data_IF_385012658878
#
_entry.id   IF_385012658878
#
_cell.length_a   1.000
_cell.length_b   1.000
_cell.length_c   1.000
_cell.angle_alpha   90.00
_cell.angle_beta   90.00
_cell.angle_gamma   90.00
#
_symmetry.space_group_name_H-M   'P 1'
#
loop_
_entity.id
_entity.type
_entity.pdbx_description
1 polymer ?
#
# COMPACT_ATOMS: atom_id res chain seq x y z
N UNK A 1 -9.19 2.67 -18.36
CA UNK A 1 -9.49 1.74 -18.35
C UNK A 1 -11.06 1.73 -18.39
N UNK A 2 -11.97 0.75 -18.78
CA UNK A 2 -13.13 0.49 -18.25
C UNK A 2 -13.68 0.44 -17.04
N UNK A 3 -14.63 0.48 -16.45
CA UNK A 3 -15.13 0.64 -15.13
C UNK A 3 -15.19 -1.32 -15.16
N UNK A 4 -15.18 -1.96 -13.87
CA UNK A 4 -14.88 -3.13 -13.41
C UNK A 4 -16.22 -3.73 -14.23
N UNK A 5 -17.25 -3.71 -13.60
CA UNK A 5 -18.83 -3.83 -14.02
C UNK A 5 -19.06 -3.67 -15.30
N UNK A 6 -18.49 -2.87 -15.90
CA UNK A 6 -18.59 -2.91 -17.17
C UNK A 6 -18.22 -3.98 -18.30
N UNK A 7 -16.83 -4.08 -17.76
CA UNK A 7 -15.52 -5.42 -18.67
C UNK A 7 -16.39 -7.02 -18.15
N UNK A 8 -17.02 -6.42 -16.39
CA UNK A 8 -17.40 -8.34 -16.13
C UNK A 8 -18.72 -7.54 -15.31
N UNK A 9 -19.80 -7.48 -15.89
CA UNK A 9 -21.23 -7.24 -15.41
C UNK A 9 -21.79 -8.52 -14.76
N UNK A 10 -20.90 -9.89 -14.40
CA UNK A 10 -21.15 -11.09 -13.32
C UNK A 10 -19.99 -11.33 -12.82
N UNK A 11 -19.91 -12.17 -11.76
CA UNK A 11 -18.59 -13.01 -11.16
C UNK A 11 -18.19 -13.82 -12.00
N UNK A 12 -19.28 -14.32 -13.07
CA UNK A 12 -18.34 -15.51 -14.43
C UNK A 12 -18.19 -15.12 -15.50
N UNK A 13 -18.19 -13.48 -15.68
CA UNK A 13 -17.46 -12.54 -16.63
C UNK A 13 -15.83 -12.54 -16.64
N UNK A 14 -16.06 -12.52 -15.35
CA UNK A 14 -14.21 -12.66 -14.19
C UNK A 14 -13.52 -13.95 -14.61
N UNK A 15 -14.36 -15.07 -14.28
CA UNK A 15 -14.09 -16.42 -14.16
C UNK A 15 -13.56 -17.03 -15.18
N UNK A 16 -14.26 -16.52 -16.42
CA UNK A 16 -14.59 -16.83 -18.07
C UNK A 16 -13.21 -16.31 -18.49
N UNK A 17 -12.88 -14.71 -18.52
CA UNK A 17 -12.12 -14.06 -19.15
C UNK A 17 -11.05 -14.63 -18.86
N UNK A 18 -10.20 -14.92 -17.02
CA UNK A 18 -9.03 -15.39 -16.75
C UNK A 18 -9.23 -16.94 -17.13
N UNK A 19 -9.54 -17.45 -17.73
CA UNK A 19 -10.12 -18.67 -17.90
C UNK A 19 -8.97 -19.90 -17.26
N UNK A 20 -10.69 -19.41 -15.98
CA UNK A 20 -9.75 -20.22 -14.79
C UNK A 20 -10.20 -21.91 -14.81
N UNK A 21 -9.23 -22.52 -13.90
CA UNK A 21 -9.76 -24.54 -13.60
C UNK A 21 -10.89 -24.12 -12.83
N UNK A 22 -11.28 -24.97 -12.68
CA UNK A 22 -12.42 -25.62 -11.93
C UNK A 22 -11.97 -25.52 -9.92
N UNK A 23 -11.03 -25.50 -10.04
CA UNK A 23 -10.28 -24.88 -8.42
C UNK A 23 -9.89 -23.53 -8.19
N UNK A 24 -9.77 -23.01 -9.69
CA UNK A 24 -9.47 -21.40 -9.64
C UNK A 24 -10.72 -20.84 -9.75
N UNK A 25 -11.86 -21.11 -10.32
CA UNK A 25 -13.06 -20.98 -9.98
C UNK A 25 -13.78 -20.37 -9.13
N UNK A 26 -13.69 -21.48 -7.99
CA UNK A 26 -14.14 -21.87 -6.54
C UNK A 26 -13.51 -20.56 -6.13
N UNK A 27 -11.39 -20.53 -6.49
CA UNK A 27 -11.27 -19.84 -5.24
C UNK A 27 -11.45 -18.45 -5.56
N UNK A 28 -12.17 -17.83 -6.73
CA UNK A 28 -12.39 -16.68 -6.80
C UNK A 28 -13.92 -16.61 -6.26
N UNK A 29 -15.03 -17.23 -6.42
CA UNK A 29 -15.91 -17.39 -6.07
C UNK A 29 -15.88 -16.91 -3.93
N UNK A 30 -15.19 -17.62 -3.46
CA UNK A 30 -15.16 -17.82 -2.36
C UNK A 30 -14.11 -16.44 -1.94
N UNK A 31 -13.28 -16.10 -2.97
CA UNK A 31 -12.92 -14.18 -2.73
C UNK A 31 -13.81 -13.30 -2.67
N UNK A 32 -15.05 -13.56 -3.91
CA UNK A 32 -16.25 -12.70 -4.18
C UNK A 32 -17.17 -12.35 -2.62
N UNK A 33 -17.39 -13.71 -2.49
CA UNK A 33 -18.12 -13.61 -1.14
C UNK A 33 -17.24 -12.98 -0.20
N UNK A 34 -16.27 -13.28 0.12
CA UNK A 34 -15.48 -12.97 1.51
C UNK A 34 -15.54 -11.42 1.59
N UNK A 35 -15.35 -10.20 0.40
CA UNK A 35 -15.44 -9.47 -0.15
C UNK A 35 -16.60 -8.62 -0.13
N UNK A 36 -17.84 -9.24 -0.30
CA UNK A 36 -18.78 -8.97 -0.15
C UNK A 36 -19.88 -9.03 1.43
N UNK A 37 -19.30 -9.80 2.13
CA UNK A 37 -19.70 -9.72 3.47
C UNK A 37 -18.95 -9.10 3.96
N UNK A 38 -17.85 -8.02 3.94
CA UNK A 38 -16.78 -7.42 4.38
C UNK A 38 -16.29 -6.03 3.65
N UNK A 39 -15.32 -5.82 2.74
CA UNK A 39 -14.99 -4.88 2.36
C UNK A 39 -15.84 -4.17 1.56
N UNK A 40 -17.18 -4.90 0.76
CA UNK A 40 -18.08 -3.62 -0.18
C UNK A 40 -19.31 -3.28 0.76
N UNK A 41 -19.52 -3.96 2.02
CA UNK A 41 -20.15 -3.43 3.14
C UNK A 41 -19.19 -1.88 3.74
N UNK A 42 -18.10 -1.90 3.96
CA UNK A 42 -17.56 -1.04 4.63
C UNK A 42 -16.81 -0.19 3.37
N UNK A 43 -16.40 -0.39 2.18
CA UNK A 43 -16.53 0.78 0.84
C UNK A 43 -17.37 1.84 0.72
N UNK A 44 -19.06 0.74 0.58
CA UNK A 44 -20.02 1.66 0.54
C UNK A 44 -21.24 2.16 1.61
N UNK A 45 -20.29 2.09 2.77
CA UNK A 45 -20.67 2.72 3.92
C UNK A 45 -19.66 3.80 3.88
N UNK A 46 -18.40 3.89 3.46
CA UNK A 46 -17.49 5.02 3.20
C UNK A 46 -17.96 6.08 2.28
N UNK A 47 -18.30 5.37 1.18
CA UNK A 47 -19.10 6.10 0.08
C UNK A 47 -20.56 7.21 0.10
N UNK A 48 -21.50 6.45 1.06
CA UNK A 48 -22.75 6.72 1.64
C UNK A 48 -22.21 8.26 2.29
N UNK A 49 -21.39 7.93 3.44
CA UNK A 49 -21.06 9.73 4.62
C UNK A 49 -20.20 10.20 3.29
N UNK A 50 -19.03 10.19 2.63
CA UNK A 50 -18.43 11.33 1.39
C UNK A 50 -19.61 11.53 0.19
N UNK A 51 -20.74 10.81 -0.06
CA UNK A 51 -21.62 11.07 -1.68
C UNK A 51 -22.27 12.88 -0.61
N UNK A 52 -22.80 13.38 0.43
CA UNK A 52 -23.32 14.64 0.24
C UNK A 52 -21.97 15.68 0.22
N UNK A 53 -20.69 15.32 0.92
CA UNK A 53 -20.31 15.86 0.74
C UNK A 53 -19.51 15.81 -0.60
N UNK A 54 -19.15 15.14 -1.72
CA UNK A 54 -18.94 14.91 -3.02
C UNK A 54 -19.80 15.74 -4.19
N UNK A 55 -21.12 15.65 -3.62
CA UNK A 55 -22.48 16.30 -3.97
C UNK A 55 -22.33 18.28 -4.05
N UNK A 56 -21.88 18.05 -2.48
CA UNK A 56 -21.54 20.00 -2.15
C UNK A 56 -20.20 20.57 -3.19
N UNK A 57 -19.07 19.23 -2.97
CA UNK A 57 -18.04 19.96 -3.88
C UNK A 57 -18.01 19.84 -5.34
N UNK A 58 -19.27 19.30 -6.04
CA UNK A 58 -19.31 19.61 -7.20
C UNK A 58 -20.27 20.32 -8.14
N UNK A 59 -21.29 20.82 -6.63
CA UNK A 59 -22.29 22.15 -7.08
C UNK A 59 -21.70 23.04 -6.86
N UNK A 60 -20.04 23.37 -5.89
CA UNK A 60 -19.71 24.43 -6.48
C UNK A 60 -18.22 24.01 -7.34
N UNK A 61 -18.57 23.54 -8.25
CA UNK A 61 -17.93 23.46 -9.43
C UNK A 61 -16.70 22.87 -9.76
N UNK A 62 -16.62 21.20 -8.76
CA UNK A 62 -15.19 21.37 -8.67
C UNK A 62 -15.11 19.66 -9.67
N UNK A 63 -14.60 19.01 -9.81
CA UNK A 63 -13.84 18.04 -10.83
C UNK A 63 -13.91 17.21 -9.89
N UNK A 64 -14.40 16.01 -9.50
CA UNK A 64 -14.47 14.62 -8.54
C UNK A 64 -13.76 13.74 -9.07
N UNK A 65 -12.64 13.22 -8.19
CA UNK A 65 -11.62 12.49 -9.10
C UNK A 65 -11.04 11.47 -8.39
N UNK A 66 -11.88 9.90 -8.82
CA UNK A 66 -10.91 9.25 -8.04
C UNK A 66 -9.71 8.37 -8.79
N UNK A 67 -9.25 8.33 -7.67
CA UNK A 67 -7.40 7.84 -7.73
C UNK A 67 -7.01 6.79 -8.15
N UNK A 68 -7.82 6.22 -9.32
CA UNK A 68 -7.26 4.65 -9.99
C UNK A 68 -7.03 3.38 -9.01
N UNK A 69 -5.54 2.96 -8.87
CA UNK A 69 -5.34 2.24 -8.18
C UNK A 69 -6.51 2.13 -6.85
N UNK A 70 -6.64 3.21 -6.01
CA UNK A 70 -6.90 3.21 -4.50
C UNK A 70 -8.21 4.15 -4.91
N UNK A 71 -8.46 4.18 -5.51
CA UNK A 71 -9.63 5.13 -6.10
C UNK A 71 -11.26 4.52 -6.45
N UNK A 72 -10.76 3.09 -7.10
CA UNK A 72 -11.58 2.41 -8.23
C UNK A 72 -12.86 1.52 -7.27
N UNK A 73 -12.54 1.22 -5.82
CA UNK A 73 -13.48 0.51 -5.27
C UNK A 73 -14.74 1.60 -4.84
N UNK A 74 -14.01 2.89 -4.19
CA UNK A 74 -14.82 4.10 -3.82
C UNK A 74 -15.92 4.35 -5.30
N UNK A 75 -14.93 4.43 -6.61
CA UNK A 75 -15.46 4.89 -7.83
C UNK A 75 -16.84 3.86 -7.89
N UNK A 76 -16.52 2.48 -8.17
CA UNK A 76 -17.30 1.37 -7.99
C UNK A 76 -18.81 1.38 -7.40
N UNK A 77 -18.55 1.88 -5.95
CA UNK A 77 -19.52 1.97 -5.31
C UNK A 77 -20.35 3.43 -5.27
N UNK A 78 -19.57 4.35 -6.23
CA UNK A 78 -20.37 5.94 -5.99
C UNK A 78 -21.31 5.84 -7.68
N UNK A 79 -20.85 5.03 -8.72
CA UNK A 79 -21.27 4.47 -10.23
C UNK A 79 -23.06 3.92 -9.43
N UNK A 80 -22.96 2.74 -8.52
CA UNK A 80 -23.84 1.78 -8.12
C UNK A 80 -25.37 2.67 -7.11
N UNK A 81 -24.30 3.64 -5.94
CA UNK A 81 -25.01 4.62 -5.32
C UNK A 81 -25.65 6.13 -5.68
N UNK A 82 -25.24 5.98 -6.67
CA UNK A 82 -25.27 8.11 -7.81
C UNK A 82 -25.21 8.16 -9.22
N UNK A 83 -25.57 6.70 -9.75
CA UNK A 83 -25.57 7.30 -10.94
C UNK A 83 -24.96 8.35 -11.72
N UNK A 84 -26.29 9.15 -11.66
CA UNK A 84 -26.23 10.03 -13.04
C UNK A 84 -25.39 11.57 -12.16
N UNK A 85 -24.76 11.13 -10.84
CA UNK A 85 -24.19 12.08 -10.46
C UNK A 85 -22.73 11.65 -10.73
N UNK A 86 -22.34 10.41 -10.92
CA UNK A 86 -21.09 10.13 -11.17
C UNK A 86 -20.70 10.48 -12.88
N UNK A 87 -22.15 10.22 -13.18
CA UNK A 87 -21.63 10.34 -15.07
C UNK A 87 -21.64 11.97 -15.70
N UNK A 88 -22.21 13.04 -14.72
CA UNK A 88 -22.18 14.21 -14.71
C UNK A 88 -21.26 15.46 -13.90
N UNK A 89 -20.02 14.59 -12.80
CA UNK A 89 -19.22 14.90 -11.90
C UNK A 89 -18.11 14.39 -11.88
N UNK A 90 -17.91 12.87 -11.81
CA UNK A 90 -16.73 12.19 -11.90
C UNK A 90 -16.17 11.34 -12.66
N UNK A 91 -14.59 11.81 -12.26
CA UNK A 91 -14.12 10.84 -13.28
C UNK A 91 -12.77 10.05 -12.35
N UNK A 92 -11.44 9.25 -13.27
CA UNK A 92 -11.02 8.45 -12.62
C UNK A 92 -9.58 8.22 -13.54
N UNK A 93 -8.68 8.78 -12.71
CA UNK A 93 -7.43 8.91 -13.23
C UNK A 93 -6.40 8.02 -11.98
N UNK A 94 -5.71 7.28 -12.84
CA UNK A 94 -4.52 6.33 -12.44
C UNK A 94 -3.12 7.04 -12.14
N UNK A 95 -2.93 7.42 -10.89
CA UNK A 95 -1.75 8.20 -10.11
C UNK A 95 -1.03 7.23 -9.72
N UNK A 96 0.30 7.37 -9.24
CA UNK A 96 0.65 6.85 -8.25
C UNK A 96 1.93 8.11 -7.61
N UNK A 97 2.38 7.79 -6.42
CA UNK A 97 3.18 8.85 -5.80
C UNK A 97 4.59 9.19 -6.61
N UNK A 98 5.06 7.98 -7.26
CA UNK A 98 6.04 8.02 -8.65
C UNK A 98 5.93 8.76 -9.82
N UNK A 99 4.11 8.67 -10.20
CA UNK A 99 4.40 9.15 -11.64
C UNK A 99 4.10 10.81 -11.02
N UNK A 100 3.84 11.16 -10.04
CA UNK A 100 3.59 12.94 -9.70
C UNK A 100 4.99 13.30 -9.37
N UNK A 101 5.68 12.68 -8.56
CA UNK A 101 7.21 13.14 -8.41
C UNK A 101 7.87 13.13 -9.59
N UNK A 102 7.73 12.27 -10.60
CA UNK A 102 8.75 12.37 -12.06
C UNK A 102 8.13 13.95 -12.10
N UNK A 103 6.66 14.25 -12.44
CA UNK A 103 6.70 15.72 -13.22
C UNK A 103 7.33 16.53 -11.93
N UNK A 104 7.31 16.31 -10.56
CA UNK A 104 8.23 17.74 -10.12
C UNK A 104 9.66 17.50 -10.54
N UNK A 105 10.21 16.67 -10.58
CA UNK A 105 11.37 16.32 -11.19
C UNK A 105 11.48 17.01 -12.31
N UNK A 106 10.62 17.05 -13.36
CA UNK A 106 11.13 17.57 -14.93
C UNK A 106 10.61 19.12 -14.81
N UNK A 107 10.16 19.78 -13.71
CA UNK A 107 9.79 21.11 -13.54
C UNK A 107 11.44 21.71 -12.72
N UNK A 108 11.84 20.76 -11.39
CA UNK A 108 13.44 20.82 -11.03
C UNK A 108 14.30 20.94 -11.83
N UNK A 109 14.29 20.26 -13.14
CA UNK A 109 15.41 19.74 -14.02
C UNK A 109 15.64 20.98 -15.10
N UNK A 110 13.84 21.04 -15.60
CA UNK A 110 14.12 22.02 -17.26
C UNK A 110 13.21 23.32 -16.61
N UNK A 111 13.07 23.65 -16.03
CA UNK A 111 12.53 25.18 -15.31
C UNK A 111 13.23 25.69 -14.09
N UNK A 112 14.03 25.05 -12.96
CA UNK A 112 14.78 25.25 -12.26
C UNK A 112 13.66 25.50 -11.13
N UNK A 113 12.51 25.11 -10.89
CA UNK A 113 11.42 25.20 -9.78
C UNK A 113 11.79 24.49 -9.19
N UNK A 114 11.24 24.65 -7.74
CA UNK A 114 12.08 24.15 -6.05
C UNK A 114 11.04 24.16 -5.42
N UNK A 115 11.00 23.41 -4.81
CA UNK A 115 9.07 23.21 -3.81
C UNK A 115 9.65 22.48 -2.64
N UNK A 116 10.22 23.27 -1.68
CA UNK A 116 11.07 22.68 -0.44
C UNK A 116 10.11 22.92 0.72
N UNK A 117 8.64 23.30 0.63
CA UNK A 117 7.32 22.87 1.55
C UNK A 117 6.94 21.51 1.42
N UNK A 118 7.31 21.38 0.14
CA UNK A 118 6.72 19.62 -0.01
C UNK A 118 7.30 18.62 0.00
N UNK A 119 8.90 18.57 0.60
CA UNK A 119 9.41 17.67 0.55
C UNK A 119 9.38 16.42 1.66
N UNK A 120 8.18 16.94 3.06
CA UNK A 120 7.54 15.80 3.67
C UNK A 120 6.93 15.11 2.77
N UNK A 121 6.85 14.83 1.70
CA UNK A 121 5.64 14.14 0.87
C UNK A 121 6.46 13.48 -0.26
N UNK A 122 7.81 13.84 -0.33
CA UNK A 122 8.41 13.19 -1.88
C UNK A 122 9.75 12.17 -1.26
N UNK A 123 8.98 11.20 -0.34
CA UNK A 123 9.65 10.09 -0.24
C UNK A 123 9.56 8.89 -1.19
N UNK A 124 9.07 9.04 -2.15
CA UNK A 124 9.58 8.42 -3.59
C UNK A 124 10.30 8.83 -4.76
N UNK A 125 10.75 9.74 -4.06
CA UNK A 125 11.51 10.58 -5.09
C UNK A 125 13.18 9.86 -5.76
N UNK A 126 13.20 9.05 -4.99
CA UNK A 126 14.74 7.34 -5.05
C UNK A 126 14.31 6.41 -6.32
N UNK A 127 12.31 6.27 -6.11
CA UNK A 127 12.49 5.41 -7.23
C UNK A 127 11.91 5.86 -8.72
N UNK A 128 11.89 6.98 -8.47
CA UNK A 128 11.82 7.64 -10.48
C UNK A 128 12.63 7.40 -11.58
N UNK A 129 12.72 6.02 -12.19
CA UNK A 129 13.65 6.00 -13.02
C UNK A 129 14.16 7.37 -13.90
N UNK A 130 15.34 7.65 -14.33
CA UNK A 130 16.00 8.63 -14.33
C UNK A 130 15.60 9.15 -16.23
N UNK A 131 15.27 8.04 -16.51
CA UNK A 131 14.52 7.97 -18.47
C UNK A 131 13.10 8.47 -18.54
N UNK A 132 12.67 8.44 -17.33
CA UNK A 132 11.01 8.72 -17.10
C UNK A 132 10.88 10.24 -16.68
N UNK A 133 11.47 10.56 -16.00
CA UNK A 133 11.74 12.48 -15.66
C UNK A 133 11.38 13.47 -16.95
N UNK A 134 12.40 13.16 -18.18
CA UNK A 134 11.62 14.14 -18.81
C UNK A 134 10.71 14.55 -19.69
N UNK A 135 9.77 15.47 -19.27
CA UNK A 135 8.42 15.73 -20.32
C UNK A 135 7.60 15.46 -19.58
N UNK A 136 7.96 14.59 -18.19
CA UNK A 136 6.78 13.44 -17.14
C UNK A 136 5.63 14.95 -17.04
N UNK A 137 5.96 16.51 -16.59
CA UNK A 137 5.23 17.19 -16.59
C UNK A 137 4.01 17.79 -17.81
N UNK A 138 4.45 17.41 -19.07
CA UNK A 138 3.52 17.39 -19.90
C UNK A 138 3.10 16.30 -20.34
N UNK A 139 3.53 15.21 -20.18
CA UNK A 139 2.54 13.46 -20.34
C UNK A 139 1.14 13.82 -18.99
N UNK A 140 1.91 14.19 -17.64
CA UNK A 140 0.62 14.55 -16.60
C UNK A 140 -0.11 14.99 -17.04
N UNK A 141 -0.24 16.40 -17.10
CA UNK A 141 -0.94 17.39 -17.57
C UNK A 141 -1.41 17.31 -19.21
N UNK A 142 -1.21 16.30 -20.22
CA UNK A 142 -1.83 15.89 -21.18
C UNK A 142 -2.97 14.51 -20.41
N UNK A 143 -2.58 13.29 -19.87
CA UNK A 143 -3.58 12.37 -19.10
C UNK A 143 -4.68 13.52 -18.62
N UNK A 144 -4.33 13.85 -17.51
CA UNK A 144 -5.37 14.63 -16.91
C UNK A 144 -6.20 14.97 -17.70
N UNK A 145 -6.41 16.20 -18.03
CA UNK A 145 -7.08 16.92 -19.21
C UNK A 145 -8.02 15.81 -20.18
N UNK A 146 -7.47 14.80 -20.61
CA UNK A 146 -7.72 14.05 -21.55
C UNK A 146 -9.02 13.45 -21.05
N UNK A 147 -8.81 12.58 -19.73
CA UNK A 147 -9.43 12.52 -18.47
C UNK A 147 -10.64 13.21 -17.95
N UNK A 148 -10.31 14.30 -18.18
CA UNK A 148 -11.53 15.57 -18.30
C UNK A 148 -11.03 16.33 -16.89
N UNK A 149 -10.12 16.06 -16.07
CA UNK A 149 -9.79 16.81 -14.75
C UNK A 149 -9.18 17.95 -15.48
N UNK A 150 -9.24 19.16 -14.98
CA UNK A 150 -9.25 20.25 -15.42
C UNK A 150 -7.64 21.03 -14.65
N UNK A 151 -6.80 20.06 -14.82
CA UNK A 151 -5.51 20.62 -13.98
C UNK A 151 -5.05 21.62 -15.06
N UNK A 152 -4.22 22.48 -14.06
CA UNK A 152 -3.61 23.20 -14.59
C UNK A 152 -3.82 24.55 -15.79
N UNK A 153 -5.40 24.73 -15.47
CA UNK A 153 -6.03 25.60 -16.07
C UNK A 153 -6.95 26.66 -14.90
N UNK A 154 -6.49 28.17 -15.19
CA UNK A 154 -6.84 29.28 -13.83
C UNK A 154 -8.71 28.50 -13.46
N UNK A 155 -8.34 29.21 -12.79
CA UNK A 155 -9.64 28.78 -11.61
C UNK A 155 -10.69 27.51 -11.07
N UNK A 156 -9.25 26.33 -12.29
CA UNK A 156 -10.27 25.04 -12.07
C UNK A 156 -10.04 24.41 -10.83
N UNK A 157 -10.67 23.95 -10.18
CA UNK A 157 -11.36 22.94 -8.86
C UNK A 157 -11.24 21.67 -8.74
N UNK A 158 -10.59 20.70 -7.96
CA UNK A 158 -10.32 19.48 -8.18
C UNK A 158 -10.67 18.45 -6.40
N UNK A 159 -11.28 17.85 -6.31
CA UNK A 159 -11.90 16.64 -5.42
C UNK A 159 -11.28 15.49 -5.63
N UNK A 160 -10.20 15.17 -4.52
CA UNK A 160 -9.22 13.53 -4.43
C UNK A 160 -9.71 12.63 -3.91
N UNK A 161 -10.40 11.86 -4.65
CA UNK A 161 -11.34 10.79 -3.29
C UNK A 161 -10.06 9.24 -3.76
N UNK A 162 -9.83 8.49 -2.44
CA UNK A 162 -8.24 7.81 -2.35
C UNK A 162 -8.53 7.11 -1.15
N UNK A 163 -7.81 5.75 -0.59
CA UNK A 163 -7.43 5.06 0.53
C UNK A 163 -6.51 5.98 1.33
N UNK A 164 -5.58 6.38 0.60
CA UNK A 164 -4.52 7.31 1.03
C UNK A 164 -4.21 8.48 2.30
N UNK A 165 -3.69 7.72 3.23
CA UNK A 165 -3.58 8.18 4.85
C UNK A 165 -2.86 9.25 4.86
N UNK A 166 -2.01 10.01 3.88
CA UNK A 166 -0.85 10.97 4.22
C UNK A 166 -1.45 12.19 2.92
N UNK A 167 -2.33 12.19 1.98
CA UNK A 167 -2.63 12.75 0.61
C UNK A 167 -1.40 13.00 -0.17
N UNK A 168 -0.36 12.20 -0.36
CA UNK A 168 0.67 12.50 -0.67
C UNK A 168 0.31 13.00 -2.26
N UNK A 169 -1.11 12.48 -3.15
CA UNK A 169 -0.83 12.76 -4.26
C UNK A 169 -1.65 13.56 -4.91
N UNK A 170 -2.21 14.54 -3.39
CA UNK A 170 -2.82 15.79 -3.66
C UNK A 170 -2.06 16.85 -3.37
N UNK A 171 -0.80 16.82 -2.50
CA UNK A 171 0.05 18.24 -2.13
C UNK A 171 1.34 17.97 -3.60
N UNK A 172 1.40 17.01 -3.94
CA UNK A 172 2.70 17.07 -5.26
C UNK A 172 1.84 17.58 -6.28
N UNK A 173 0.17 17.39 -6.38
CA UNK A 173 -0.54 18.03 -7.66
C UNK A 173 -0.51 19.64 -7.33
N UNK A 174 -0.97 19.85 -6.43
CA UNK A 174 -0.66 21.33 -5.67
C UNK A 174 0.18 22.01 -5.92
N UNK A 175 1.39 21.43 -5.90
CA UNK A 175 3.04 22.09 -6.05
C UNK A 175 3.14 22.60 -7.32
N UNK A 176 2.79 21.48 -8.46
CA UNK A 176 2.98 21.46 -9.77
C UNK A 176 1.74 22.11 -10.75
N UNK A 177 0.75 22.56 -9.91
CA UNK A 177 -0.04 23.12 -10.55
C UNK A 177 -1.25 24.11 -9.76
N UNK A 178 -0.19 25.34 -9.44
CA UNK A 178 -0.57 26.39 -8.20
C UNK A 178 -1.70 27.29 -9.22
N UNK A 179 -2.32 26.97 -10.25
CA UNK A 179 -3.61 27.60 -10.89
C UNK A 179 -5.04 26.63 -10.40
N UNK A 180 -4.65 25.53 -9.68
CA UNK A 180 -6.36 24.57 -9.59
C UNK A 180 -5.69 24.26 -8.12
N UNK A 181 -6.84 24.25 -7.36
CA UNK A 181 -7.35 24.09 -6.22
C UNK A 181 -7.66 22.80 -5.85
N UNK A 182 -6.81 21.85 -5.18
CA UNK A 182 -6.95 20.69 -4.87
C UNK A 182 -7.48 19.94 -3.39
N UNK A 183 -7.85 19.41 -2.98
CA UNK A 183 -8.60 19.21 -1.61
C UNK A 183 -9.12 17.27 -1.91
N UNK A 184 -8.97 16.95 -1.04
CA UNK A 184 -8.69 15.55 -0.03
C UNK A 184 -10.14 14.95 0.36
N UNK A 185 -10.86 13.77 -0.12
CA UNK A 185 -11.31 12.95 0.67
C UNK A 185 -11.34 11.69 0.48
N UNK A 186 -10.68 11.34 1.62
CA UNK A 186 -9.66 10.16 1.92
C UNK A 186 -10.84 8.80 3.00
N UNK A 187 -10.58 7.84 2.41
CA UNK A 187 -10.97 6.80 3.67
C UNK A 187 -10.59 6.81 5.47
N UNK A 188 -9.18 6.72 5.23
CA UNK A 188 -8.02 7.09 6.26
C UNK A 188 -7.43 7.99 6.35
N UNK A 189 -7.58 9.27 6.92
CA UNK A 189 -6.52 10.27 7.17
C UNK A 189 -5.57 10.86 8.45
N UNK A 190 -4.17 10.75 8.37
CA UNK A 190 -3.56 11.39 9.14
C UNK A 190 -2.86 12.57 9.14
N UNK A 191 -2.69 13.98 9.29
CA UNK A 191 -2.06 14.92 8.94
C UNK A 191 -1.02 14.49 9.25
N UNK A 192 -0.20 15.48 8.15
CA UNK A 192 1.63 15.65 8.56
C UNK A 192 1.77 16.52 9.49
N UNK A 193 2.91 16.94 10.08
CA UNK A 193 3.68 18.13 10.55
C UNK A 193 4.23 19.41 9.47
N UNK A 194 4.21 18.63 8.30
CA UNK A 194 5.12 19.25 7.31
C UNK A 194 4.30 19.61 6.11
N UNK A 195 2.50 19.69 6.72
CA UNK A 195 1.21 19.90 5.76
C UNK A 195 0.91 21.06 5.80
N UNK A 196 1.37 21.85 4.49
CA UNK A 196 0.58 22.77 3.78
C UNK A 196 -0.77 23.14 4.10
N UNK A 197 -1.53 22.45 3.67
CA UNK A 197 -3.07 22.26 4.06
C UNK A 197 -3.98 21.24 4.23
N UNK A 198 -3.61 21.03 5.58
CA UNK A 198 -4.43 19.79 6.41
C UNK A 198 -6.08 20.19 6.26
N UNK A 199 -6.47 21.58 6.02
CA UNK A 199 -7.91 21.79 6.43
C UNK A 199 -8.20 21.33 5.01
N UNK A 200 -7.50 21.10 3.96
CA UNK A 200 -8.02 20.99 2.69
C UNK A 200 -8.73 19.41 2.71
N UNK A 201 -7.94 18.38 3.94
CA UNK A 201 -8.44 16.87 3.79
C UNK A 201 -9.17 16.51 4.62
N UNK A 202 -10.13 16.03 4.29
CA UNK A 202 -11.32 14.96 5.60
C UNK A 202 -10.94 13.60 5.16
N UNK A 203 -11.32 13.26 6.67
CA UNK A 203 -11.12 11.49 6.44
C UNK A 203 -12.69 10.51 6.85
N UNK A 204 -12.49 9.79 6.46
CA UNK A 204 -14.31 9.19 6.70
C UNK A 204 -14.03 7.89 7.81
N UNK A 205 -13.32 7.33 7.77
CA UNK A 205 -12.59 6.00 8.86
C UNK A 205 -12.14 6.04 9.95
N UNK A 206 -11.07 7.03 9.51
CA UNK A 206 -10.53 7.99 11.07
C UNK A 206 -9.96 9.33 10.02
N UNK A 207 -9.72 10.39 11.18
CA UNK A 207 -8.86 11.51 10.72
C UNK A 207 -8.12 12.15 11.86
N UNK A 208 -7.15 12.35 11.28
CA UNK A 208 -6.23 12.75 12.66
C UNK A 208 -5.31 13.74 12.88
N UNK A 209 -5.17 14.51 13.43
CA UNK A 209 -4.20 15.56 13.15
C UNK A 209 -2.92 14.98 13.49
N UNK A 210 -1.41 15.36 13.23
CA UNK A 210 -0.76 15.14 13.22
C UNK A 210 0.02 14.56 14.82
N UNK A 211 -0.10 14.76 15.95
CA UNK A 211 0.31 14.22 17.20
C UNK A 211 -0.52 12.95 17.21
N UNK A 212 -1.25 12.73 16.44
CA UNK A 212 -2.56 11.61 17.04
C UNK A 212 -1.90 10.40 15.63
N UNK A 213 -0.78 10.43 14.78
CA UNK A 213 -0.62 9.79 13.55
C UNK A 213 1.03 8.85 14.20
N UNK A 214 1.20 7.72 13.68
CA UNK A 214 2.45 6.93 13.85
C UNK A 214 3.36 7.71 13.86
N UNK A 215 3.94 7.89 14.94
CA UNK A 215 5.34 9.18 15.27
C UNK A 215 5.04 10.31 15.33
N UNK A 216 3.92 11.03 14.56
CA UNK A 216 3.47 12.13 14.88
C UNK A 216 3.69 12.71 13.37
N UNK A 217 3.99 11.46 12.31
CA UNK A 217 4.92 12.13 11.09
C UNK A 217 4.01 12.26 10.14
N UNK A 218 2.56 12.19 10.02
CA UNK A 218 1.48 11.67 9.23
C UNK A 218 1.72 10.24 8.52
N UNK A 219 1.87 9.19 9.68
CA UNK A 219 1.50 7.97 8.91
C UNK A 219 1.16 6.91 9.99
N UNK A 220 0.64 5.71 9.25
CA UNK A 220 0.10 4.86 10.03
C UNK A 220 0.61 4.21 11.03
N UNK A 221 -0.15 3.85 12.37
CA UNK A 221 0.81 2.85 13.11
C UNK A 221 1.19 1.61 12.60
N UNK A 222 2.24 1.16 13.12
CA UNK A 222 3.63 0.03 13.02
C UNK A 222 2.75 -1.07 13.10
N UNK A 223 2.07 -1.03 14.34
CA UNK A 223 1.26 -1.65 15.39
C UNK A 223 0.00 -1.78 15.33
N UNK A 224 -1.20 -2.88 15.71
CA UNK A 224 -2.43 -2.48 15.58
C UNK A 224 -2.96 -1.65 16.78
N UNK A 225 -3.82 -0.63 16.38
CA UNK A 225 -3.95 0.56 17.40
C UNK A 225 -4.88 -0.19 18.75
N UNK A 226 -4.79 -0.03 19.95
CA UNK A 226 -5.96 -0.89 20.84
C UNK A 226 -6.99 -0.32 20.53
N UNK A 227 -7.38 1.48 20.34
CA UNK A 227 -8.49 1.83 20.27
C UNK A 227 -9.45 0.78 19.00
N UNK A 228 -10.25 0.51 18.69
CA UNK A 228 -10.98 0.05 17.86
C UNK A 228 -11.80 1.28 16.32
N UNK A 229 -11.96 1.98 16.96
CA UNK A 229 -12.35 3.47 16.44
C UNK A 229 -11.30 3.95 14.86
N UNK A 230 -9.99 3.23 15.90
CA UNK A 230 -8.19 3.86 15.13
C UNK A 230 -7.74 2.37 14.60
N UNK A 231 -8.61 1.61 14.04
CA UNK A 231 -8.26 0.51 13.05
C UNK A 231 -7.70 0.56 12.32
N UNK A 232 -8.59 1.66 11.39
CA UNK A 232 -7.57 1.89 10.14
C UNK A 232 -6.68 3.11 10.14
N UNK A 233 -6.32 3.09 11.51
CA UNK A 233 -5.26 4.34 11.71
C UNK A 233 -3.46 3.54 11.60
N UNK A 234 -4.27 2.10 11.54
CA UNK A 234 -2.92 0.59 11.97
C UNK A 234 -3.02 0.34 9.89
N UNK A 235 -1.37 0.36 10.05
CA UNK A 235 -0.68 -0.67 8.51
C UNK A 235 -1.59 -1.95 7.92
N UNK A 236 -2.09 -3.00 8.50
CA UNK A 236 -2.25 -3.90 8.44
C UNK A 236 -3.60 -4.15 7.87
N UNK A 237 -4.70 -2.83 8.26
CA UNK A 237 -5.83 -2.71 8.23
C UNK A 237 -6.07 -1.89 6.84
N UNK A 238 -5.38 -1.30 6.42
CA UNK A 238 -5.20 -0.11 5.35
C UNK A 238 -4.57 -1.04 4.27
N UNK A 239 -3.47 -2.03 4.56
CA UNK A 239 -2.99 -2.80 3.42
C UNK A 239 -4.25 -3.80 2.97
N UNK A 240 -4.99 -4.61 3.90
CA UNK A 240 -6.30 -4.93 3.78
C UNK A 240 -7.07 -4.41 2.51
N UNK A 241 -7.35 -3.17 2.52
CA UNK A 241 -7.64 -2.29 1.48
C UNK A 241 -6.93 -1.63 0.06
N UNK A 242 -5.75 -1.45 0.14
CA UNK A 242 -4.63 -0.63 -0.61
C UNK A 242 -4.50 -2.29 -1.89
N UNK A 243 -4.25 -3.31 -0.82
CA UNK A 243 -3.66 -4.84 -1.38
C UNK A 243 -4.56 -5.59 -2.31
N UNK A 244 -5.83 -5.33 -1.92
CA UNK A 244 -7.26 -6.30 -2.21
C UNK A 244 -8.26 -5.62 -3.46
N UNK A 245 -8.76 -4.09 -2.97
CA UNK A 245 -9.21 -3.30 -4.20
C UNK A 245 -9.02 -2.51 -5.11
N UNK A 246 -7.14 -2.95 -5.39
CA UNK A 246 -7.13 -2.04 -6.09
C UNK A 246 -6.71 -2.29 -7.73
N UNK A 247 -7.77 -4.16 -7.90
CA UNK A 247 -8.02 -4.33 -9.40
C UNK A 247 -7.00 -5.01 -9.54
N UNK A 248 -6.67 -5.37 -11.12
CA UNK A 248 -5.87 -6.42 -11.94
C UNK A 248 -4.63 -5.88 -12.12
N UNK A 249 -4.42 -4.77 -12.21
CA UNK A 249 -3.21 -4.10 -12.80
C UNK A 249 -2.08 -3.36 -11.57
N UNK A 250 -0.86 -2.99 -12.08
CA UNK A 250 0.02 -2.69 -10.98
C UNK A 250 0.12 -1.50 -10.60
N UNK A 251 0.95 -0.92 -10.00
CA UNK A 251 0.69 0.19 -9.74
C UNK A 251 1.58 1.28 -10.71
N UNK A 252 1.07 2.28 -11.37
CA UNK A 252 1.67 2.93 -12.66
C UNK A 252 3.07 3.41 -12.08
N UNK A 253 4.58 3.47 -12.79
CA UNK A 253 5.29 3.94 -12.16
C UNK A 253 5.48 4.91 -13.32
N UNK A 254 5.01 5.61 -14.42
CA UNK A 254 5.12 6.38 -15.42
C UNK A 254 3.74 6.54 -16.26
N UNK A 255 4.11 7.63 -17.15
CA UNK A 255 2.78 7.95 -17.91
C UNK A 255 3.38 8.05 -19.78
N UNK A 256 2.94 7.10 -20.37
CA UNK A 256 3.14 7.32 -22.04
C UNK A 256 2.16 7.76 -22.59
N UNK A 257 1.62 7.30 -23.53
CA UNK A 257 -0.10 7.56 -23.88
C UNK A 257 -0.82 7.29 -22.84
N UNK A 258 -0.89 6.70 -21.97
CA UNK A 258 -1.28 6.50 -20.23
C UNK A 258 -0.44 6.34 -19.50
N UNK A 259 -1.25 5.87 -18.35
CA UNK A 259 -0.89 4.77 -17.48
C UNK A 259 -0.25 3.82 -17.72
N UNK A 260 1.15 3.62 -17.62
CA UNK A 260 1.94 2.06 -17.93
C UNK A 260 1.99 1.81 -16.72
N UNK A 261 1.15 0.29 -16.87
CA UNK A 261 0.49 -0.72 -16.00
C UNK A 261 1.08 -1.98 -16.61
N UNK A 262 1.23 -3.20 -15.72
CA UNK A 262 1.02 -4.40 -16.02
C UNK A 262 0.18 -5.02 -15.35
N UNK A 263 -0.03 -6.13 -16.17
CA UNK A 263 -0.92 -7.37 -15.31
C UNK A 263 -0.29 -7.89 -14.93
N UNK A 264 -0.67 -7.99 -13.09
CA UNK A 264 -0.09 -8.38 -11.88
C UNK A 264 0.49 -9.69 -11.77
N UNK A 265 -0.51 -10.78 -13.03
CA UNK A 265 0.13 -12.41 -13.27
C UNK A 265 1.15 -12.40 -13.92
N UNK A 266 2.02 -11.23 -14.50
CA UNK A 266 3.44 -11.28 -14.98
C UNK A 266 4.35 -11.24 -13.82
N UNK A 267 4.06 -10.48 -12.79
CA UNK A 267 5.58 -10.42 -11.62
C UNK A 267 5.26 -11.69 -11.20
N UNK A 268 6.64 -12.53 -10.98
CA UNK A 268 7.19 -13.40 -10.19
C UNK A 268 7.43 -13.31 -9.07
N UNK A 269 7.47 -12.10 -8.66
CA UNK A 269 7.72 -12.26 -7.37
C UNK A 269 6.13 -11.83 -6.21
N UNK A 270 4.46 -12.32 -6.74
CA UNK A 270 3.65 -12.53 -6.21
C UNK A 270 3.41 -13.39 -4.71
N UNK A 271 4.41 -13.87 -4.07
CA UNK A 271 4.27 -14.54 -3.17
C UNK A 271 5.59 -14.30 -2.22
N UNK A 272 6.33 -13.29 -2.44
CA UNK A 272 7.41 -12.82 -2.09
C UNK A 272 6.96 -11.71 -0.60
N UNK A 273 7.15 -12.26 0.46
CA UNK A 273 6.65 -11.38 1.54
C UNK A 273 5.58 -12.12 2.11
N UNK A 274 4.97 -13.30 1.77
CA UNK A 274 3.67 -14.01 2.37
C UNK A 274 4.62 -14.90 3.36
N UNK A 275 3.51 -15.63 3.96
CA UNK A 275 3.96 -16.63 5.10
C UNK A 275 3.67 -17.92 4.19
N UNK A 276 4.61 -18.83 3.56
CA UNK A 276 4.24 -19.89 2.78
C UNK A 276 3.21 -20.92 3.43
N UNK A 277 2.86 -20.90 4.68
CA UNK A 277 1.93 -21.49 5.71
C UNK A 277 0.36 -20.82 5.47
N UNK A 278 0.32 -20.14 5.73
CA UNK A 278 -0.77 -18.81 5.54
C UNK A 278 -1.61 -18.95 4.22
N UNK A 279 -0.62 -19.33 2.94
CA UNK A 279 -1.29 -19.45 1.37
C UNK A 279 -1.30 -20.76 0.91
N UNK A 280 -2.65 -21.41 0.64
CA UNK A 280 -3.02 -22.48 0.24
C UNK A 280 -2.45 -22.51 -0.92
N UNK A 281 -2.48 -24.09 -1.39
CA UNK A 281 -2.11 -24.10 -3.23
C UNK A 281 -2.56 -23.22 -3.73
N UNK A 282 -4.12 -23.74 -3.63
CA UNK A 282 -4.86 -22.97 -4.84
C UNK A 282 -4.76 -21.25 -5.02
N UNK A 283 -4.59 -20.41 -3.73
CA UNK A 283 -3.90 -18.98 -3.46
C UNK A 283 -2.53 -19.15 -4.10
N UNK A 284 -1.76 -19.79 -4.82
CA UNK A 284 -0.25 -19.86 -5.44
C UNK A 284 -0.16 -19.62 -6.69
N UNK A 285 -1.09 -19.84 -7.16
CA UNK A 285 -2.14 -19.71 -8.78
C UNK A 285 -2.04 -17.66 -9.36
N UNK A 286 -1.32 -17.44 -9.72
CA UNK A 286 -1.56 -15.49 -10.03
C UNK A 286 -2.69 -15.35 -10.98
N UNK A 287 -3.05 -16.31 -11.74
CA UNK A 287 -4.83 -16.10 -12.15
C UNK A 287 -5.32 -15.57 -11.25
N UNK A 288 -5.77 -16.65 -10.32
CA UNK A 288 -6.79 -16.70 -9.50
C UNK A 288 -6.46 -15.38 -8.48
N UNK A 289 -5.20 -15.35 -7.85
CA UNK A 289 -4.65 -13.54 -7.33
C UNK A 289 -5.09 -12.49 -7.92
N UNK A 290 -5.07 -12.81 -9.34
CA UNK A 290 -5.45 -11.28 -9.78
C UNK A 290 -7.03 -11.46 -10.84
N UNK A 291 -7.64 -12.27 -10.91
CA UNK A 291 -8.88 -12.35 -10.54
C UNK A 291 -9.61 -11.84 -9.64
N UNK A 292 -9.28 -12.69 -8.36
CA UNK A 292 -9.61 -12.10 -7.23
C UNK A 292 -9.86 -10.42 -6.89
N UNK A 293 -8.69 -9.81 -7.05
CA UNK A 293 -8.88 -8.54 -6.77
C UNK A 293 -9.97 -7.59 -8.01
N UNK A 294 -9.94 -8.30 -9.21
CA UNK A 294 -11.06 -7.56 -10.21
C UNK A 294 -12.43 -8.26 -9.66
N UNK A 295 -13.10 -9.11 -8.88
CA UNK A 295 -14.11 -10.00 -8.10
C UNK A 295 -14.62 -9.05 -6.71
N UNK A 296 -12.91 -8.49 -6.54
CA UNK A 296 -13.04 -7.61 -4.97
C UNK A 296 -13.86 -6.09 -5.41
N UNK A 297 -13.30 -5.57 -6.47
CA UNK A 297 -14.39 -4.39 -7.30
C UNK A 297 -15.91 -4.59 -7.40
N UNK A 298 -15.82 -5.84 -8.14
CA UNK A 298 -17.44 -6.12 -8.34
C UNK A 298 -18.14 -6.42 -7.68
N UNK A 299 -17.49 -7.12 -6.32
CA UNK A 299 -18.53 -7.07 -5.15
C UNK A 299 -18.99 -6.41 -4.31
N UNK A 300 -17.88 -5.01 -4.60
CA UNK A 300 -18.14 -3.48 -3.94
C UNK A 300 -19.25 -3.18 -4.73
N UNK A 301 -18.95 -3.58 -5.81
CA UNK A 301 -20.05 -2.66 -6.93
C UNK A 301 -21.49 -3.31 -6.28
N UNK A 302 -21.65 -4.66 -6.90
CA UNK A 302 -23.06 -5.07 -6.78
C UNK A 302 -23.63 -4.89 -4.88
N UNK A 303 -22.91 -4.95 -4.23
CA UNK A 303 -23.61 -4.88 -2.98
C UNK A 303 -24.48 -3.21 -2.34
N UNK A 304 -23.52 -2.11 -3.75
CA UNK A 304 -23.43 -1.02 -3.44
C UNK A 304 -24.43 -0.67 -3.91
N UNK A 305 -25.16 -1.60 -5.41
CA UNK A 305 -25.92 -1.28 -6.14
C UNK A 305 -27.69 -2.20 -5.44
N UNK A 306 -27.27 -3.42 -4.88
CA UNK A 306 -28.56 -3.90 -3.36
C UNK A 306 -28.93 -3.09 -3.15
N UNK A 307 -27.65 -2.28 -2.08
CA UNK A 307 -28.55 -1.31 -1.08
C UNK A 307 -29.00 -0.01 -1.95
N UNK A 308 -28.29 0.52 -2.74
CA UNK A 308 -29.04 1.78 -3.35
C UNK A 308 -30.21 2.12 -3.45
N UNK A 309 -31.82 1.44 -3.24
CA UNK A 309 -33.04 1.94 -3.43
C UNK A 309 -33.39 2.82 -3.17
N UNK A 310 -34.20 4.19 -3.92
CA UNK A 310 -35.50 4.61 -2.96
C UNK A 310 -35.37 6.11 -2.11
N UNK A 311 -35.14 5.50 -1.22
CA UNK A 311 -34.81 7.23 -0.38
C UNK A 311 -33.56 6.74 0.48
N UNK A 312 -32.33 7.59 0.80
CA UNK A 312 -31.53 7.79 1.94
C UNK A 312 -31.77 8.51 3.25
N UNK A 313 -32.86 7.73 3.61
CA UNK A 313 -33.16 7.87 4.78
C UNK A 313 -32.24 8.06 6.41
N UNK A 314 -32.53 8.70 7.30
CA UNK A 314 -31.41 8.60 8.87
C UNK A 314 -31.25 6.69 8.63
N UNK A 315 -32.60 5.62 8.68
CA UNK A 315 -32.35 4.30 9.10
C UNK A 315 -31.21 3.76 8.47
N UNK A 316 -31.18 3.96 6.85
CA UNK A 316 -30.52 3.34 5.60
C UNK A 316 -28.58 4.18 6.01
N UNK A 317 -28.70 5.43 6.62
CA UNK A 317 -27.45 5.99 6.73
C UNK A 317 -27.03 5.02 7.92
N UNK A 318 -27.37 4.90 9.39
CA UNK A 318 -27.34 4.30 10.50
C UNK A 318 -27.10 3.17 10.35
N UNK A 319 -27.95 2.00 9.30
CA UNK A 319 -27.87 0.54 8.88
C UNK A 319 -26.16 0.49 7.83
N UNK A 320 -26.09 1.69 7.00
CA UNK A 320 -24.77 1.31 6.24
C UNK A 320 -23.64 1.58 7.08
N UNK A 321 -23.63 2.53 8.40
CA UNK A 321 -22.88 2.69 9.36
C UNK A 321 -22.41 1.41 10.33
N UNK A 322 -23.73 0.87 10.55
CA UNK A 322 -23.64 -0.52 11.54
C UNK A 322 -23.04 -1.52 10.72
N UNK A 323 -23.34 -1.90 9.42
CA UNK A 323 -22.55 -2.72 8.38
C UNK A 323 -21.29 -2.55 8.34
N UNK A 324 -20.19 -0.92 8.26
CA UNK A 324 -19.13 -0.62 8.13
C UNK A 324 -18.65 -0.99 9.26
N UNK A 325 -19.07 -0.61 10.11
CA UNK A 325 -18.27 -0.98 11.97
C UNK A 325 -18.18 -2.67 11.93
N UNK A 326 -19.05 -3.28 11.58
CA UNK A 326 -18.87 -4.88 11.66
C UNK A 326 -18.02 -5.36 10.82
N UNK A 327 -17.54 -4.80 9.42
CA UNK A 327 -16.49 -4.98 8.36
C UNK A 327 -15.14 -4.48 8.95
N UNK A 328 -14.80 -3.30 10.00
CA UNK A 328 -14.58 -2.81 10.84
C UNK A 328 -13.76 -4.06 11.83
N UNK A 329 -14.63 -4.40 12.83
CA UNK A 329 -14.20 -5.40 13.55
C UNK A 329 -13.80 -6.83 12.92
N UNK A 330 -14.46 -6.97 11.65
CA UNK A 330 -13.86 -8.55 10.83
C UNK A 330 -12.66 -8.51 10.74
N UNK A 331 -11.85 -7.05 9.83
CA UNK A 331 -10.70 -6.81 9.17
C UNK A 331 -9.64 -6.76 10.65
N UNK A 332 -10.20 -5.54 12.03
CA UNK A 332 -9.66 -5.84 12.92
C UNK A 332 -9.17 -7.39 13.60
N UNK A 333 -9.95 -8.05 13.36
CA UNK A 333 -9.72 -9.73 14.11
C UNK A 333 -8.75 -10.28 13.26
N UNK A 334 -8.76 -9.86 11.69
CA UNK A 334 -7.79 -10.53 10.87
C UNK A 334 -6.20 -9.99 11.43
N UNK A 335 -6.53 -8.24 11.24
CA UNK A 335 -5.06 -7.52 11.81
C UNK A 335 -4.46 -8.13 12.86
N UNK A 336 -5.18 -8.73 14.20
CA UNK A 336 -4.80 -8.90 15.22
C UNK A 336 -4.68 -10.19 15.53
N UNK A 337 -4.69 -11.18 14.64
CA UNK A 337 -4.45 -12.41 14.35
C UNK A 337 -4.83 -13.53 15.06
N UNK A 338 -6.70 -13.01 15.27
CA UNK A 338 -7.46 -13.83 16.31
C UNK A 338 -7.74 -15.44 15.91
N UNK A 339 -7.93 -16.14 16.39
CA UNK A 339 -8.51 -17.03 16.79
C UNK A 339 -10.04 -17.08 16.03
N UNK A 340 -10.59 -16.01 16.49
CA UNK A 340 -12.25 -15.43 16.22
C UNK A 340 -12.60 -14.74 14.81
N UNK A 341 -11.66 -14.75 14.09
CA UNK A 341 -11.13 -13.99 12.89
C UNK A 341 -12.15 -15.00 11.52
N UNK A 342 -12.98 -14.12 10.46
CA UNK A 342 -13.82 -15.47 9.75
C UNK A 342 -12.56 -16.61 9.03
N UNK A 343 -12.57 -17.66 9.10
CA UNK A 343 -11.88 -18.53 8.92
C UNK A 343 -11.97 -18.27 6.53
N UNK A 344 -13.21 -17.39 5.94
CA UNK A 344 -12.85 -17.28 4.81
C UNK A 344 -12.03 -16.12 4.28
N UNK A 345 -12.89 -14.98 5.07
CA UNK A 345 -11.77 -13.73 4.79
C UNK A 345 -10.79 -14.23 5.37
N UNK A 346 -10.20 -14.45 6.56
CA UNK A 346 -8.89 -15.05 6.90
C UNK A 346 -8.01 -15.31 5.98
N UNK A 347 -8.30 -16.38 4.92
CA UNK A 347 -7.95 -17.40 4.32
C UNK A 347 -7.62 -16.33 2.98
N UNK A 348 -8.55 -15.93 2.43
CA UNK A 348 -8.36 -14.89 1.65
C UNK A 348 -7.43 -13.25 1.52
N UNK A 349 -7.52 -12.76 2.99
CA UNK A 349 -6.83 -12.20 3.30
C UNK A 349 -5.32 -12.48 3.86
N UNK A 350 -5.05 -13.25 3.82
CA UNK A 350 -3.62 -13.96 3.97
C UNK A 350 -2.99 -13.94 3.09
N UNK A 351 -3.74 -14.66 2.03
CA UNK A 351 -3.44 -14.95 0.58
C UNK A 351 -3.01 -13.84 -0.01
N UNK A 352 -3.76 -12.70 -0.02
CA UNK A 352 -3.25 -11.36 -0.85
C UNK A 352 -3.21 -10.54 -0.25
N UNK A 353 -2.57 -10.17 0.85
CA UNK A 353 -2.27 -8.93 1.74
C UNK A 353 -1.13 -9.21 1.88
N UNK A 354 -0.46 -7.60 2.01
CA UNK A 354 1.06 -7.43 2.71
C UNK A 354 0.80 -7.57 3.94
N UNK A 355 1.14 -8.53 5.16
CA UNK A 355 1.43 -7.33 6.69
C UNK A 355 2.26 -6.97 6.60
N UNK A 356 2.27 -6.26 7.97
CA UNK A 356 3.45 -5.23 8.08
C UNK A 356 4.99 -5.64 8.64
N UNK A 357 4.62 -7.63 8.34
CA UNK A 357 6.47 -7.98 8.67
C UNK A 357 6.66 -8.63 7.63
N UNK A 358 5.81 -8.19 6.21
CA UNK A 358 6.46 -9.24 5.37
C UNK A 358 7.63 -8.58 4.74
N UNK A 359 8.66 -7.31 5.13
CA UNK A 359 10.30 -7.52 4.74
C UNK A 359 10.88 -8.64 5.47
N UNK A 360 10.36 -8.60 6.56
CA UNK A 360 11.11 -9.94 7.80
C UNK A 360 10.86 -11.59 7.44
N UNK A 361 9.64 -11.50 6.60
CA UNK A 361 9.14 -12.64 6.03
C UNK A 361 10.20 -13.25 4.41
N UNK A 362 9.97 -11.67 3.52
CA UNK A 362 11.20 -11.82 2.71
C UNK A 362 12.52 -12.32 2.62
N UNK A 363 12.77 -11.82 4.03
CA UNK A 363 14.39 -11.69 4.36
C UNK A 363 14.41 -13.42 4.81
N UNK A 364 13.30 -13.99 4.97
CA UNK A 364 13.67 -15.62 5.69
C UNK A 364 13.57 -16.33 4.08
N UNK A 365 12.29 -16.04 3.94
CA UNK A 365 12.28 -16.58 2.17
C UNK A 365 13.61 -16.69 1.00
N UNK A 366 14.49 -15.53 1.12
CA UNK A 366 15.41 -15.02 0.56
C UNK A 366 16.53 -16.35 1.15
N UNK A 367 16.86 -16.28 2.38
CA UNK A 367 17.62 -17.16 3.31
C UNK A 367 17.19 -18.29 3.14
N UNK A 368 16.16 -18.87 2.95
CA UNK A 368 15.56 -20.42 2.88
C UNK A 368 16.20 -20.76 1.07
N UNK A 369 15.76 -20.16 0.26
CA UNK A 369 16.05 -19.96 -1.03
C UNK A 369 17.48 -20.86 -1.17
N UNK A 370 16.97 -21.70 -2.26
CA UNK A 370 18.48 -22.42 -2.60
C UNK A 370 19.00 -23.48 -2.05
N UNK A 371 18.86 -22.97 -0.65
CA UNK A 371 20.00 -24.39 0.39
C UNK A 371 19.77 -25.35 0.61
N UNK A 372 18.88 -25.92 -0.43
CA UNK A 372 18.30 -27.50 0.24
C UNK A 372 18.20 -28.02 1.69
N UNK A 373 17.58 -27.01 2.22
CA UNK A 373 16.81 -27.22 3.89
C UNK A 373 15.45 -28.64 3.50
N UNK A 374 15.53 -29.26 4.40
CA UNK A 374 14.58 -30.44 4.29
C UNK A 374 12.88 -29.77 4.22
N UNK A 375 12.23 -29.75 3.79
CA UNK A 375 10.65 -29.12 3.72
C UNK A 375 10.05 -29.65 5.24
N UNK A 376 10.56 -30.42 5.92
CA UNK A 376 9.92 -30.23 7.32
C UNK A 376 10.48 -29.60 8.08
N UNK A 377 11.62 -29.62 8.15
CA UNK A 377 12.43 -28.44 8.97
C UNK A 377 11.72 -26.98 8.43
N UNK A 378 11.62 -26.80 6.96
CA UNK A 378 11.57 -25.18 7.01
C UNK A 378 9.76 -25.48 7.65
N UNK A 379 9.01 -25.74 7.52
CA UNK A 379 7.56 -26.20 7.93
C UNK A 379 7.53 -25.61 9.33
N UNK A 380 8.46 -26.45 10.28
CA UNK A 380 8.77 -26.47 11.41
C UNK A 380 9.39 -24.66 12.00
N UNK A 381 9.76 -24.39 10.89
CA UNK A 381 10.56 -23.35 10.79
C UNK A 381 9.47 -21.94 10.79
N UNK A 382 8.64 -22.09 10.04
CA UNK A 382 7.46 -21.44 9.84
C UNK A 382 6.66 -21.02 10.89
N UNK A 383 6.05 -22.38 11.36
CA UNK A 383 4.95 -22.69 12.26
C UNK A 383 5.49 -21.90 13.90
N UNK A 384 6.99 -22.01 13.80
CA UNK A 384 7.49 -21.22 15.14
C UNK A 384 7.36 -19.57 14.61
N UNK A 385 7.85 -19.15 13.77
CA UNK A 385 7.41 -17.77 12.91
C UNK A 385 6.18 -17.40 13.21
N UNK A 386 4.87 -17.95 12.68
CA UNK A 386 3.38 -18.09 12.83
C UNK A 386 3.11 -17.62 14.25
N UNK A 387 3.85 -18.57 14.91
CA UNK A 387 3.33 -18.26 16.74
C UNK A 387 4.22 -17.69 17.74
N UNK A 388 4.72 -17.03 17.10
CA UNK A 388 5.66 -16.32 17.73
C UNK A 388 4.64 -14.70 17.83
N UNK A 389 5.14 -14.21 19.58
CA UNK A 389 3.72 -13.70 20.05
C UNK A 389 3.83 -11.56 19.74
N UNK A 390 4.92 -11.82 18.66
CA UNK A 390 4.67 -10.17 18.45
C UNK A 390 5.39 -9.90 17.63
N UNK A 391 5.53 -9.11 16.68
CA UNK A 391 6.35 -8.69 15.22
C UNK A 391 8.14 -8.61 15.41
N UNK A 392 8.51 -7.92 16.68
CA UNK A 392 9.86 -8.12 17.12
C UNK A 392 10.12 -9.13 17.34
N UNK A 393 9.18 -10.17 17.96
CA UNK A 393 9.87 -11.51 18.43
C UNK A 393 9.89 -12.36 17.32
N UNK A 394 9.35 -12.14 15.99
CA UNK A 394 9.18 -12.10 14.57
C UNK A 394 10.31 -12.29 13.88
N UNK A 395 10.51 -11.03 14.32
CA UNK A 395 12.42 -10.05 13.65
C UNK A 395 13.47 -10.88 14.46
N UNK A 396 13.30 -11.45 15.49
CA UNK A 396 14.16 -11.46 16.77
C UNK A 396 15.10 -13.61 16.23
N UNK A 397 13.51 -14.01 16.10
CA UNK A 397 13.35 -15.66 15.70
C UNK A 397 14.49 -15.84 13.92
N UNK A 398 13.84 -14.84 13.43
CA UNK A 398 14.28 -15.02 11.82
C UNK A 398 16.17 -14.27 11.56
N UNK A 399 16.27 -13.05 12.39
CA UNK A 399 17.68 -12.88 12.42
C UNK A 399 18.11 -14.35 13.07
N UNK A 400 17.96 -15.00 14.56
CA UNK A 400 18.53 -16.01 15.00
C UNK A 400 19.38 -16.88 14.17
N UNK A 401 17.96 -17.32 13.24
CA UNK A 401 18.16 -17.97 12.22
C UNK A 401 19.07 -17.63 10.60
N UNK A 402 18.97 -16.82 10.34
CA UNK A 402 20.41 -15.93 9.56
C UNK A 402 21.50 -15.85 9.76
N UNK A 403 21.64 -15.28 10.86
CA UNK A 403 23.13 -15.59 11.91
C UNK A 403 23.77 -16.51 11.79
N UNK A 404 22.93 -17.47 12.71
CA UNK A 404 23.35 -18.80 13.42
C UNK A 404 23.61 -19.74 12.28
N UNK A 405 22.99 -19.75 11.27
CA UNK A 405 22.73 -21.00 10.08
C UNK A 405 22.06 -22.36 11.01
N UNK A 406 21.49 -22.19 12.22
CA UNK A 406 20.79 -23.19 12.80
C UNK A 406 19.29 -23.19 12.85
N UNK A 407 18.53 -23.92 12.52
CA UNK A 407 17.22 -24.52 12.36
C UNK A 407 16.80 -24.50 13.91
N UNK A 408 16.09 -23.74 14.54
CA UNK A 408 15.57 -23.85 15.89
C UNK A 408 14.70 -25.25 15.90
N UNK A 409 15.79 -26.29 17.25
CA UNK A 409 15.13 -27.02 17.20
C UNK A 409 16.01 -28.40 16.86
N UNK A 410 17.32 -28.51 16.24
CA UNK A 410 18.37 -28.82 15.90
C UNK A 410 19.38 -27.93 17.25
N UNK A 411 19.03 -29.25 18.14
CA UNK A 411 20.49 -29.16 18.89
C UNK A 411 21.49 -29.19 18.91
N UNK A 412 22.47 -28.51 19.17
CA UNK A 412 23.79 -28.34 18.58
C UNK A 412 24.35 -29.49 18.82
N UNK A 413 24.62 -30.38 18.23
CA UNK A 413 25.99 -31.08 18.28
C UNK A 413 27.00 -30.39 17.13
N UNK A 414 27.63 -30.16 18.01
CA UNK A 414 28.98 -29.73 17.76
C UNK A 414 29.74 -30.34 16.75
N UNK A 415 30.39 -29.38 15.66
CA UNK A 415 30.56 -30.43 14.58
C UNK A 415 32.10 -30.89 15.48
N UNK A 416 32.09 -32.50 15.06
CA UNK A 416 33.26 -33.31 15.88
C UNK A 416 34.86 -32.51 15.25
N UNK A 417 35.77 -31.79 15.87
CA UNK A 417 36.88 -31.34 15.68
C UNK A 417 37.84 -32.10 14.49
N UNK A 418 37.32 -33.51 14.44
CA UNK A 418 38.16 -34.81 13.84
C UNK A 418 37.38 -34.17 12.26
N UNK A 419 36.06 -34.08 12.05
CA UNK A 419 35.96 -33.30 10.68
C UNK A 419 36.77 -31.95 10.49
N UNK A 420 37.11 -31.01 11.36
CA UNK A 420 38.25 -30.20 10.88
C UNK A 420 39.50 -30.81 10.42
N UNK A 421 40.15 -31.57 11.47
CA UNK A 421 41.27 -32.21 11.25
C UNK A 421 41.80 -32.87 9.92
N UNK A 422 40.32 -33.25 9.38
CA UNK A 422 40.47 -33.99 7.45
C UNK A 422 40.71 -32.98 6.46
N UNK A 423 40.51 -31.88 6.65
CA UNK A 423 40.91 -31.00 5.50
C UNK A 423 42.18 -30.24 6.11
N UNK A 424 43.19 -30.36 6.72
CA UNK A 424 44.71 -29.76 6.66
C UNK A 424 45.94 -30.31 6.29
N UNK A 425 45.45 -31.41 5.39
CA UNK A 425 46.66 -32.21 4.60
C UNK A 425 46.28 -32.42 3.20
N UNK A 426 46.62 -31.48 2.90
CA UNK A 426 46.96 -30.84 1.17
C UNK A 426 47.92 -29.99 0.96
N UNK A 427 49.02 -29.89 1.10
CA UNK A 427 49.97 -29.09 1.00
C UNK A 427 50.41 -28.54 -0.07
N UNK A 428 50.82 -27.48 -0.95
CA UNK A 428 51.50 -26.93 -1.77
C UNK A 428 51.43 -27.36 -3.33
N UNK A 429 50.86 -26.98 -4.19
CA UNK A 429 52.02 -26.21 -5.05
C UNK A 429 51.04 -24.70 -5.79
N UNK A 430 52.25 -23.70 -6.00
CA UNK A 430 51.94 -22.63 -6.25
C UNK A 430 52.98 -22.29 -7.39
N UNK A 431 52.87 -22.03 -8.61
CA UNK A 431 53.74 -20.98 -9.82
C UNK A 431 53.11 -19.47 -9.65
N UNK A 432 54.29 -18.57 -9.79
CA UNK A 432 54.12 -16.97 -9.40
C UNK A 432 52.93 -16.20 -10.57
N UNK A 433 52.48 -15.33 -9.82
CA UNK A 433 51.94 -14.46 -10.95
C UNK A 433 53.19 -13.15 -10.67
N UNK A 434 52.92 -11.66 -11.33
CA UNK A 434 53.51 -10.24 -10.83
C UNK A 434 52.10 -9.53 -10.46
N UNK A 435 52.62 -8.57 -9.70
CA UNK A 435 51.83 -7.48 -9.46
C UNK A 435 52.12 -6.24 -9.93
N UNK A 436 52.88 -4.96 -9.33
CA UNK A 436 51.50 -4.03 -8.60
C UNK A 436 50.76 -3.11 -8.30
N UNK A 437 49.85 -2.65 -7.83
CA UNK A 437 49.41 -1.47 -6.95
C UNK A 437 49.09 -0.14 -8.06
N UNK A 438 48.59 0.69 -7.73
CA UNK A 438 48.61 1.40 -6.46
C UNK A 438 46.96 1.40 -6.00
N UNK A 439 46.39 1.69 -4.77
CA UNK A 439 47.18 2.67 -3.85
C UNK A 439 47.24 4.41 -3.85
N UNK A 440 46.55 4.88 -3.12
CA UNK A 440 45.58 4.97 -1.46
C UNK A 440 44.33 6.09 -1.89
N UNK A 441 44.20 7.35 -0.88
CA UNK A 441 44.15 7.05 0.45
C UNK A 441 42.81 8.14 0.63
N UNK A 442 42.97 7.87 2.45
CA UNK A 442 41.92 8.91 2.87
C UNK A 442 40.78 9.59 3.16
N UNK A 443 39.98 9.37 4.36
CA UNK A 443 40.43 9.88 5.90
C UNK A 443 39.03 10.01 6.70
N UNK A 444 39.34 9.69 7.94
CA UNK A 444 38.32 9.29 8.74
C UNK A 444 38.45 10.73 9.95
N UNK A 445 37.26 10.77 10.21
CA UNK A 445 37.07 11.73 11.80
C UNK A 445 37.50 13.19 11.80
N UNK A 446 37.40 13.96 12.91
CA UNK A 446 36.82 13.54 14.00
C UNK A 446 35.83 14.48 14.72
N UNK A 447 35.12 13.81 16.15
CA UNK A 447 34.41 14.71 16.79
C UNK A 447 35.15 15.78 17.51
N UNK A 448 34.51 16.66 18.05
CA UNK A 448 34.89 18.04 18.99
C UNK A 448 33.86 18.31 20.05
N UNK A 449 34.36 18.25 21.46
CA UNK A 449 33.63 18.43 22.90
C UNK A 449 33.62 19.70 23.01
N UNK A 450 32.87 20.72 23.50
CA UNK A 450 33.16 21.73 24.48
C UNK A 450 33.32 22.55 24.01
N UNK A 451 33.37 24.12 25.00
CA UNK A 451 33.29 24.06 26.50
C UNK A 451 32.43 24.41 27.57
N UNK A 452 32.88 24.16 28.67
CA UNK A 452 31.15 24.30 30.00
C UNK A 452 31.41 25.72 30.21
N UNK A 453 30.40 26.34 30.78
CA UNK A 453 30.14 27.65 31.92
C UNK A 453 31.45 27.81 32.40
N UNK A 454 31.62 29.32 33.44
CA UNK A 454 31.11 30.22 34.01
C UNK A 454 31.59 31.49 34.01
N UNK A 455 31.22 32.17 35.30
CA UNK A 455 30.52 32.83 35.62
C UNK A 455 30.71 34.59 35.89
N UNK A 456 29.50 35.44 35.97
CA UNK A 456 30.27 36.71 36.80
C UNK A 456 28.87 38.22 36.79
N UNK A 457 28.91 38.27 38.09
CA UNK A 457 28.50 39.68 37.69
C UNK A 457 29.27 40.87 38.13
N UNK A 458 28.84 42.17 37.73
CA UNK A 458 27.22 42.61 37.83
C UNK A 458 27.60 44.35 38.29
N UNK A 459 26.32 45.22 38.02
CA UNK A 459 26.86 46.29 38.11
C UNK A 459 27.47 47.43 37.43
N UNK A 460 26.33 48.03 36.64
CA UNK A 460 25.93 49.55 36.40
C UNK A 460 27.00 50.58 36.46
N UNK A 461 26.39 51.67 35.52
CA UNK A 461 27.53 52.63 34.92
C UNK A 461 28.25 52.89 33.74
#
# INVERSE_FOLDING_TARGET
MEPIETTYPRLQDVQDAYRLSPEGQRTVEEAYDAFRATHAPLITSVVAQMLPHLRQDAAAGRSIVFLGRDGHSFAAATRALAPDFYAASCHEAVLSRVVVEAAVQDLEANRGDRFPDYEGFRATRRRVAAEDVPGSYRRLTAYLRDTGVPAGRPESAVTLVDSSFKGTVQELLTAIYPHTDFQGRYASFGAAPDDPHPHRKRGYLVHLAAAQTGEGKGFPFDDLHPNVGLTFASKDPINSLEDTLHGPLDTPLRIAEGPVQVLQRTDRSQLQGFNPLLVPKKWRDPLAREAAKAAALLAVHDFAQEVAPGQQSQDWYDQRQREGEQATHEIRRWAARSIDADPGLKTVLDSITHRVDHPVITRLQDYLAGRGIPERETHQLWEKVENAPSRSHRADLIDEVIHTGVLPGRRGGRPSAEAARKRSTTTTRRPPGPGPGPADDGAAMPHRRGPDEAPGRGRGR
#
